data_IF_177345646595
#
_entry.id   IF_177345646595
#
_cell.length_a   1.000
_cell.length_b   1.000
_cell.length_c   1.000
_cell.angle_alpha   90.00
_cell.angle_beta   90.00
_cell.angle_gamma   90.00
#
_symmetry.space_group_name_H-M   'P 1'
#
loop_
_entity.id
_entity.type
_entity.pdbx_description
1 polymer ?
#
# COMPACT_ATOMS: atom_id res chain seq x y z
N UNK A 1 0.62 -3.10 -20.33
CA UNK A 1 -0.90 -3.00 -19.66
C UNK A 1 -0.83 -2.13 -18.39
N UNK A 2 -1.46 -1.07 -18.41
CA UNK A 2 -1.42 -0.18 -17.10
C UNK A 2 -2.61 -0.44 -16.16
N UNK A 3 -2.74 -0.87 -15.07
CA UNK A 3 -3.78 -1.17 -13.85
C UNK A 3 -3.49 0.19 -12.71
N UNK A 4 -1.83 0.76 -13.07
CA UNK A 4 -1.56 2.16 -12.09
C UNK A 4 -1.75 3.42 -13.05
N UNK A 5 -2.19 4.74 -12.18
CA UNK A 5 -2.26 5.91 -12.92
C UNK A 5 -1.03 6.21 -13.06
N UNK A 6 -0.44 7.33 -14.32
CA UNK A 6 1.06 7.49 -14.99
C UNK A 6 1.31 8.93 -14.08
N UNK A 7 0.30 9.68 -13.08
CA UNK A 7 0.78 10.51 -12.49
C UNK A 7 1.65 10.06 -10.65
N UNK A 8 1.44 8.84 -10.85
CA UNK A 8 2.15 8.42 -9.70
C UNK A 8 3.64 7.65 -10.71
N UNK A 9 4.78 7.91 -9.71
CA UNK A 9 5.90 7.89 -9.82
C UNK A 9 6.53 6.42 -10.66
N UNK A 10 5.72 5.63 -9.83
CA UNK A 10 5.78 4.12 -10.80
C UNK A 10 5.15 3.71 -11.92
N UNK A 11 3.62 4.69 -11.92
CA UNK A 11 3.22 4.77 -12.86
C UNK A 11 3.76 5.46 -14.30
N UNK A 12 3.93 6.53 -13.74
CA UNK A 12 4.82 7.11 -15.24
C UNK A 12 5.62 6.31 -14.95
N UNK A 13 7.57 5.82 -14.75
CA UNK A 13 8.24 5.06 -14.66
C UNK A 13 7.77 3.97 -16.33
N UNK A 14 6.86 3.53 -15.54
CA UNK A 14 6.59 1.86 -16.14
C UNK A 14 5.17 2.04 -17.20
N UNK A 15 4.98 2.97 -17.13
CA UNK A 15 3.37 3.21 -18.39
C UNK A 15 3.60 4.19 -19.03
N UNK A 16 4.73 5.49 -19.06
CA UNK A 16 5.11 6.76 -20.02
C UNK A 16 5.90 6.41 -20.53
N UNK A 17 7.08 6.64 -19.66
CA UNK A 17 8.53 6.57 -19.74
C UNK A 17 9.18 5.81 -20.46
N UNK A 18 8.67 4.26 -20.20
CA UNK A 18 9.25 3.25 -20.64
C UNK A 18 8.94 3.24 -21.78
N UNK A 19 7.80 2.75 -22.16
CA UNK A 19 6.85 2.72 -23.17
C UNK A 19 7.61 3.84 -24.24
N UNK A 20 7.47 5.20 -24.08
CA UNK A 20 8.05 6.01 -25.03
C UNK A 20 9.32 5.85 -25.42
N UNK A 21 10.58 5.31 -24.59
CA UNK A 21 11.72 4.93 -25.07
C UNK A 21 11.91 3.59 -25.58
N UNK A 22 10.56 2.69 -25.63
CA UNK A 22 11.19 1.43 -25.99
C UNK A 22 10.10 1.15 -27.30
N UNK A 23 9.90 2.44 -27.74
CA UNK A 23 8.83 2.19 -28.67
C UNK A 23 7.50 1.91 -28.84
N UNK A 24 6.92 1.43 -27.80
CA UNK A 24 6.24 0.35 -27.11
C UNK A 24 4.41 1.12 -26.99
N UNK A 25 3.46 0.39 -26.95
CA UNK A 25 1.75 0.61 -26.90
C UNK A 25 1.92 0.67 -25.75
N UNK A 26 0.71 1.45 -24.68
CA UNK A 26 0.23 1.33 -24.03
C UNK A 26 -0.91 0.80 -23.76
N UNK A 27 -1.67 0.12 -23.19
CA UNK A 27 -3.07 -0.16 -22.88
C UNK A 27 -3.34 0.46 -21.24
N UNK A 28 -4.15 1.49 -21.49
CA UNK A 28 -4.85 1.80 -20.02
C UNK A 28 -5.99 1.09 -19.69
N UNK A 29 -5.99 0.00 -18.78
CA UNK A 29 -6.78 -1.30 -18.27
C UNK A 29 -7.33 -0.74 -16.66
N UNK A 30 -7.43 0.85 -16.10
CA UNK A 30 -7.84 0.70 -15.24
C UNK A 30 -9.34 0.60 -14.95
N UNK A 31 -9.66 1.08 -16.10
CA UNK A 31 -11.47 1.16 -16.01
C UNK A 31 -11.89 0.40 -16.83
N UNK A 32 -11.36 -0.63 -17.62
CA UNK A 32 -11.66 -1.66 -18.61
C UNK A 32 -12.48 -2.88 -18.02
N UNK A 33 -13.64 -3.23 -18.42
CA UNK A 33 -14.19 -4.93 -18.56
C UNK A 33 -13.61 -5.53 -18.49
N UNK A 34 -13.42 -6.41 -17.27
CA UNK A 34 -12.83 -7.62 -17.29
C UNK A 34 -13.14 -8.69 -18.51
N UNK A 35 -13.69 -9.12 -19.00
CA UNK A 35 -14.15 -9.64 -20.45
C UNK A 35 -13.42 -8.65 -22.05
N UNK A 36 -13.36 -7.38 -21.94
CA UNK A 36 -12.40 -6.76 -22.64
C UNK A 36 -11.19 -6.90 -22.36
N UNK A 37 -10.58 -6.54 -21.48
CA UNK A 37 -8.98 -7.09 -20.76
C UNK A 37 -8.89 -7.97 -20.89
N UNK A 38 -9.52 -9.42 -20.97
CA UNK A 38 -8.83 -10.54 -20.94
C UNK A 38 -9.14 -11.32 -22.49
N UNK A 39 -9.51 -10.63 -23.13
CA UNK A 39 -9.33 -10.63 -24.78
C UNK A 39 -8.22 -9.91 -25.52
N UNK A 40 -7.94 -8.60 -24.49
CA UNK A 40 -6.46 -7.63 -25.23
C UNK A 40 -5.62 -8.52 -24.71
N UNK A 41 -5.40 -8.70 -23.83
CA UNK A 41 -4.07 -9.37 -22.88
C UNK A 41 -3.57 -10.69 -24.10
N UNK A 42 -2.28 -10.40 -24.32
CA UNK A 42 -1.28 -11.36 -24.92
C UNK A 42 -0.66 -11.83 -23.88
N UNK A 43 0.22 -13.12 -24.04
CA UNK A 43 1.57 -13.63 -23.41
C UNK A 43 2.86 -12.58 -23.46
N UNK A 44 3.16 -11.64 -23.98
CA UNK A 44 4.16 -10.64 -24.34
C UNK A 44 4.01 -9.33 -23.60
N UNK A 45 2.96 -9.35 -22.68
CA UNK A 45 2.59 -7.97 -22.30
C UNK A 45 3.17 -7.90 -20.87
N UNK A 46 4.08 -6.73 -20.64
CA UNK A 46 3.86 -6.32 -19.64
C UNK A 46 2.32 -5.69 -18.71
N UNK A 47 2.53 -6.31 -17.39
CA UNK A 47 1.13 -5.85 -16.91
C UNK A 47 1.60 -5.04 -15.69
N UNK A 48 1.23 -3.68 -15.82
CA UNK A 48 1.95 -3.08 -14.34
C UNK A 48 0.49 -2.47 -13.27
N UNK A 49 1.01 -2.90 -12.08
CA UNK A 49 0.02 -2.89 -10.98
C UNK A 49 0.47 -2.51 -10.28
N UNK A 50 -0.34 -2.72 -8.96
CA UNK A 50 -0.33 -3.13 -7.32
C UNK A 50 -1.11 -4.05 -6.98
N UNK A 51 -0.79 -4.21 -5.63
CA UNK A 51 -1.58 -5.83 -4.53
C UNK A 51 -2.87 -5.80 -5.54
N UNK A 52 -3.59 -4.93 -4.87
CA UNK A 52 -4.83 -4.98 -5.02
C UNK A 52 -5.60 -4.93 -6.11
N UNK A 53 -5.56 -4.52 -6.84
CA UNK A 53 -4.88 -4.01 -8.58
C UNK A 53 -4.99 -5.52 -9.37
N UNK A 54 -3.66 -6.28 -8.86
CA UNK A 54 -3.39 -7.52 -9.21
C UNK A 54 -4.00 -8.70 -8.82
N UNK A 55 -4.67 -8.23 -7.52
CA UNK A 55 -5.40 -9.59 -6.94
C UNK A 55 -6.90 -9.17 -7.61
N UNK A 56 -7.83 -8.20 -8.09
CA UNK A 56 -9.09 -7.82 -8.37
C UNK A 56 -8.67 -8.67 -9.89
N UNK A 57 -8.07 -8.24 -10.70
CA UNK A 57 -7.13 -9.03 -12.21
C UNK A 57 -7.49 -10.55 -11.92
N UNK A 58 -6.99 -10.99 -11.02
CA UNK A 58 -6.84 -12.73 -10.83
C UNK A 58 -8.04 -13.04 -10.49
N UNK A 59 -9.09 -12.36 -9.68
CA UNK A 59 -10.65 -12.49 -9.35
C UNK A 59 -11.12 -12.38 -10.75
N UNK A 60 -11.06 -11.64 -11.55
CA UNK A 60 -11.83 -11.59 -12.69
C UNK A 60 -11.55 -12.29 -13.88
N UNK A 61 -10.34 -12.71 -14.15
CA UNK A 61 -10.17 -13.54 -15.47
C UNK A 61 -10.16 -14.72 -15.28
N UNK A 62 -9.44 -14.92 -13.86
CA UNK A 62 -9.34 -16.59 -13.15
C UNK A 62 -7.48 -17.45 -13.90
N UNK A 63 -7.52 -16.96 -14.77
CA UNK A 63 -6.07 -17.20 -15.73
C UNK A 63 -5.30 -16.13 -16.48
N UNK A 64 -4.05 -16.25 -16.79
CA UNK A 64 -3.47 -14.87 -17.68
C UNK A 64 -3.07 -15.63 -18.88
N UNK A 65 -2.69 -15.23 -20.01
CA UNK A 65 -1.87 -15.66 -20.96
C UNK A 65 -0.76 -16.00 -20.61
N UNK A 66 -0.37 -17.37 -20.81
CA UNK A 66 0.97 -17.57 -20.68
C UNK A 66 2.28 -16.63 -21.10
N UNK A 67 3.68 -16.16 -20.30
CA UNK A 67 4.30 -15.18 -20.72
C UNK A 67 4.42 -13.80 -20.17
N UNK A 68 2.97 -13.71 -19.73
CA UNK A 68 2.62 -12.36 -19.02
C UNK A 68 3.68 -12.16 -18.36
N UNK A 69 4.69 -11.36 -17.86
CA UNK A 69 5.50 -10.15 -17.08
C UNK A 69 4.67 -9.37 -16.22
N UNK A 70 4.66 -9.59 -15.09
CA UNK A 70 4.13 -8.42 -13.67
C UNK A 70 5.16 -7.59 -13.36
N UNK A 71 4.94 -6.57 -13.29
CA UNK A 71 5.60 -5.80 -12.52
C UNK A 71 4.52 -4.73 -10.85
N UNK A 72 4.61 -5.39 -10.01
CA UNK A 72 4.04 -4.23 -8.74
C UNK A 72 4.77 -3.83 -7.88
N UNK A 73 4.28 -2.65 -7.38
CA UNK A 73 4.72 -1.56 -6.30
C UNK A 73 3.65 -1.08 -5.67
N UNK A 74 4.25 0.48 -4.79
CA UNK A 74 3.32 0.94 -3.89
C UNK A 74 2.20 0.32 -2.42
N UNK A 75 2.75 -0.79 -2.53
CA UNK A 75 2.60 -1.70 -0.96
C UNK A 75 3.29 -2.63 -1.64
N UNK A 76 2.96 -3.44 -0.15
CA UNK A 76 4.16 -4.69 0.13
C UNK A 76 3.27 -6.30 -0.96
N UNK A 77 3.67 -6.59 -1.72
CA UNK A 77 2.90 -7.89 -2.33
C UNK A 77 3.12 -9.02 -1.72
N UNK A 78 1.71 -9.47 -0.98
CA UNK A 78 1.61 -10.48 -0.53
C UNK A 78 2.04 -12.19 -1.31
N UNK A 79 2.92 -12.73 -0.67
CA UNK A 79 3.16 -14.08 -1.49
C UNK A 79 2.41 -14.64 -1.66
N UNK A 80 1.00 -14.64 -1.20
CA UNK A 80 -0.13 -15.47 -1.77
C UNK A 80 -0.62 -15.24 -3.22
N UNK A 81 -0.61 -13.65 -3.44
CA UNK A 81 -0.96 -13.38 -4.73
C UNK A 81 0.28 -13.40 -5.63
N UNK A 82 1.39 -13.09 -4.90
CA UNK A 82 2.29 -13.80 -6.19
C UNK A 82 2.88 -15.04 -7.29
N UNK A 83 2.06 -16.30 -6.06
CA UNK A 83 1.96 -17.21 -6.12
C UNK A 83 0.90 -17.61 -7.11
N UNK A 84 0.02 -17.07 -6.44
CA UNK A 84 -1.62 -17.00 -7.37
C UNK A 84 -0.85 -16.54 -9.06
N UNK A 85 -0.57 -15.52 -9.24
CA UNK A 85 -0.13 -14.75 -10.65
C UNK A 85 0.76 -15.89 -11.29
N UNK A 86 1.34 -16.30 -10.97
CA UNK A 86 2.60 -17.68 -11.45
C UNK A 86 1.50 -18.12 -11.66
N UNK A 87 0.88 -19.21 -10.96
CA UNK A 87 0.03 -20.67 -11.12
C UNK A 87 -1.12 -19.58 -12.59
N UNK A 88 -1.47 -18.49 -12.21
CA UNK A 88 -2.44 -18.58 -13.54
C UNK A 88 -1.52 -17.75 -15.40
N UNK A 89 -0.08 -18.07 -15.24
CA UNK A 89 0.15 -18.30 -16.17
C UNK A 89 1.24 -17.07 -16.05
N UNK A 90 1.12 -15.94 -15.57
CA UNK A 90 2.26 -14.96 -15.56
C UNK A 90 3.83 -15.69 -15.54
N UNK A 91 4.99 -15.63 -16.54
CA UNK A 91 6.34 -15.97 -16.44
C UNK A 91 6.84 -15.54 -15.10
N UNK A 92 7.05 -14.53 -15.03
CA UNK A 92 7.62 -13.31 -13.91
C UNK A 92 6.88 -12.72 -13.47
N UNK A 93 6.62 -12.00 -12.22
CA UNK A 93 6.19 -11.46 -11.18
C UNK A 93 7.31 -10.50 -10.41
N UNK A 94 7.53 -9.17 -10.45
CA UNK A 94 8.74 -8.29 -10.26
C UNK A 94 7.72 -7.53 -8.96
N UNK A 95 8.55 -7.23 -7.94
CA UNK A 95 8.17 -6.51 -7.26
C UNK A 95 9.31 -5.19 -6.72
N UNK A 96 9.02 -3.86 -7.85
CA UNK A 96 9.70 -2.68 -7.09
C UNK A 96 9.38 -1.94 -6.17
N UNK A 97 10.62 -1.48 -5.36
CA UNK A 97 10.73 -0.82 -4.23
C UNK A 97 11.05 0.56 -4.89
N UNK A 98 10.67 1.43 -4.19
CA UNK A 98 10.61 2.95 -4.05
C UNK A 98 9.62 4.13 -3.36
N UNK A 99 10.09 4.99 -3.83
CA UNK A 99 9.73 5.88 -2.97
C UNK A 99 9.11 7.48 -4.51
N UNK A 100 8.70 8.60 -3.95
CA UNK A 100 8.72 9.69 -5.26
C UNK A 100 9.90 10.63 -4.78
N UNK A 101 10.70 10.29 -3.87
CA UNK A 101 12.07 11.08 -3.95
C UNK A 101 12.80 10.64 -4.35
N UNK A 102 13.10 9.22 -4.34
CA UNK A 102 14.00 8.39 -4.71
C UNK A 102 13.64 7.70 -5.85
N UNK A 103 12.65 7.81 -6.61
CA UNK A 103 12.01 6.74 -7.89
C UNK A 103 12.48 5.46 -7.19
N UNK A 104 12.77 4.21 -8.28
CA UNK A 104 13.39 2.77 -7.61
C UNK A 104 14.81 3.25 -7.05
N UNK A 105 14.30 2.68 -6.23
CA UNK A 105 15.65 1.65 -5.00
C UNK A 105 15.91 0.41 -5.46
N UNK A 106 15.19 -0.57 -5.50
CA UNK A 106 15.18 -1.83 -5.83
C UNK A 106 14.21 -2.77 -6.27
N UNK A 107 14.75 -4.09 -6.10
CA UNK A 107 13.65 -4.86 -6.67
C UNK A 107 14.15 -6.54 -6.30
N UNK A 108 12.71 -7.43 -6.28
CA UNK A 108 12.40 -9.01 -6.22
C UNK A 108 11.58 -9.50 -7.12
N UNK A 109 12.24 -10.91 -6.68
CA UNK A 109 11.45 -11.85 -7.73
C UNK A 109 10.56 -12.45 -6.59
N UNK A 110 10.87 -12.93 -5.58
CA UNK A 110 10.38 -13.58 -4.89
C UNK A 110 9.64 -12.60 -3.08
N UNK A 111 8.47 -13.18 -2.76
CA UNK A 111 8.12 -11.92 -1.89
C UNK A 111 8.59 -12.79 -0.55
N UNK A 112 8.96 -11.44 0.28
CA UNK A 112 10.00 -11.56 1.25
C UNK A 112 10.87 -11.65 1.11
N UNK A 113 11.63 -11.96 0.20
CA UNK A 113 12.90 -11.67 0.15
C UNK A 113 13.14 -10.43 0.31
N UNK A 114 14.88 -10.32 0.27
CA UNK A 114 15.40 -8.97 0.62
C UNK A 114 15.77 -8.14 -0.86
N UNK A 115 15.08 -7.40 -1.22
CA UNK A 115 15.25 -6.76 -2.57
C UNK A 115 16.72 -6.52 -3.19
N UNK A 116 16.93 -6.15 -4.11
CA UNK A 116 18.52 -6.25 -4.88
C UNK A 116 18.07 -4.99 -4.81
N UNK A 117 19.37 -3.66 -4.84
CA UNK A 117 19.40 -2.34 -5.03
C UNK A 117 19.53 -2.05 -6.77
N UNK A 118 19.01 -1.30 -7.32
CA UNK A 118 19.12 -0.77 -8.32
C UNK A 118 20.76 -0.36 -8.88
N UNK A 119 21.20 -0.75 -9.98
CA UNK A 119 22.87 -0.08 -9.66
C UNK A 119 23.02 1.52 -9.69
N UNK A 120 21.98 2.51 -9.14
CA UNK A 120 22.55 3.57 -9.21
C UNK A 120 22.63 3.83 -7.73
N UNK A 121 22.55 2.80 -6.64
CA UNK A 121 22.55 2.64 -5.62
C UNK A 121 23.24 1.78 -4.68
N UNK A 122 23.70 2.32 -3.47
CA UNK A 122 24.52 1.53 -2.92
C UNK A 122 23.87 1.13 -1.49
N UNK A 123 24.25 1.23 -0.53
CA UNK A 123 23.86 0.84 1.10
C UNK A 123 24.53 0.90 1.92
N UNK A 124 25.14 2.19 2.82
CA UNK A 124 25.62 2.58 3.40
C UNK A 124 24.91 2.27 4.85
N UNK A 125 25.64 1.47 5.40
CA UNK A 125 25.75 0.57 6.14
C UNK A 125 26.40 0.75 7.71
N UNK A 126 27.78 1.96 7.07
CA UNK A 126 28.15 2.88 8.20
C UNK A 126 27.43 3.53 10.04
N UNK A 127 27.00 3.85 9.58
CA UNK A 127 25.43 4.79 9.86
C UNK A 127 24.35 4.02 11.17
N UNK A 128 24.22 3.74 12.07
CA UNK A 128 23.70 2.92 12.76
C UNK A 128 21.57 2.58 11.87
N UNK A 129 21.68 3.51 11.03
CA UNK A 129 20.69 3.19 10.39
C UNK A 129 20.84 3.22 8.77
N UNK A 130 20.35 2.59 8.07
CA UNK A 130 20.99 2.34 6.69
C UNK A 130 20.62 3.88 5.66
N UNK A 131 21.32 4.17 4.71
CA UNK A 131 21.08 5.17 4.29
C UNK A 131 21.38 4.64 2.53
N UNK A 132 21.02 5.40 1.43
CA UNK A 132 21.35 5.04 0.13
C UNK A 132 22.30 6.18 -0.40
N UNK A 133 23.41 5.43 -1.13
CA UNK A 133 24.47 6.21 -1.47
C UNK A 133 23.87 5.99 -2.87
N UNK A 134 23.51 7.88 -3.71
CA UNK A 134 23.55 7.28 -4.98
C UNK A 134 25.27 7.39 -5.69
N UNK A 135 25.12 6.48 -6.41
CA UNK A 135 26.45 6.00 -6.57
C UNK A 135 26.85 7.14 -8.09
N UNK A 136 26.76 8.03 -8.82
CA UNK A 136 27.15 8.25 -9.45
C UNK A 136 27.56 9.82 -8.88
N UNK A 137 27.07 10.71 -7.43
CA UNK A 137 27.01 12.08 -6.96
C UNK A 137 27.43 11.62 -5.31
N UNK A 138 27.39 10.38 -4.99
CA UNK A 138 28.22 10.29 -3.46
C UNK A 138 27.16 10.61 -2.52
N UNK A 139 25.64 11.63 -3.00
CA UNK A 139 24.68 11.48 -2.41
C UNK A 139 24.07 10.86 -1.65
N UNK A 140 23.90 11.20 0.20
CA UNK A 140 22.95 10.01 1.07
C UNK A 140 21.73 10.77 1.05
N UNK A 141 21.23 9.77 1.09
CA UNK A 141 19.56 9.73 0.95
C UNK A 141 19.11 8.97 1.78
N UNK A 142 18.22 9.32 2.82
CA UNK A 142 17.65 8.74 4.21
C UNK A 142 16.44 7.46 3.66
N UNK A 143 16.35 6.28 3.97
CA UNK A 143 15.27 5.48 3.44
C UNK A 143 14.35 5.86 4.12
N UNK A 144 12.96 5.83 2.98
CA UNK A 144 11.47 6.20 3.64
C UNK A 144 11.16 5.08 4.85
N UNK A 145 11.79 3.87 4.43
CA UNK A 145 11.80 2.68 5.23
C UNK A 145 12.54 2.43 6.33
N UNK A 146 12.03 1.96 7.73
CA UNK A 146 13.11 1.01 8.26
C UNK A 146 13.25 -0.02 7.53
N UNK A 147 14.92 -0.59 7.63
CA UNK A 147 15.10 -1.58 6.80
C UNK A 147 16.52 -2.13 7.53
N UNK A 148 17.13 -3.17 7.10
CA UNK A 148 18.59 -4.03 7.35
C UNK A 148 19.08 -4.61 6.36
N UNK A 149 20.00 -4.06 5.71
CA UNK A 149 21.30 -4.99 5.15
C UNK A 149 21.58 -6.61 5.48
N UNK A 150 21.05 -7.69 4.53
CA UNK A 150 21.19 -9.06 4.63
C UNK A 150 22.66 -9.30 4.28
N UNK A 151 22.95 -10.25 4.62
CA UNK A 151 24.29 -10.71 4.26
C UNK A 151 24.96 -11.00 2.84
N UNK A 152 23.51 -11.57 1.71
CA UNK A 152 24.30 -11.34 0.66
C UNK A 152 23.66 -9.92 -0.22
N UNK A 153 23.65 -8.71 0.53
CA UNK A 153 23.78 -6.99 0.40
C UNK A 153 22.33 -7.03 -0.35
N UNK A 154 20.97 -7.71 -0.01
CA UNK A 154 20.17 -7.02 -0.01
C UNK A 154 19.41 -6.69 1.24
N UNK A 155 18.56 -5.81 0.66
CA UNK A 155 17.35 -4.71 1.92
C UNK A 155 15.96 -5.32 1.74
N UNK A 156 16.12 -5.95 3.11
CA UNK A 156 14.67 -6.47 4.27
C UNK A 156 14.15 -4.88 4.50
N UNK A 157 12.82 -4.78 4.21
CA UNK A 157 12.07 -3.52 4.66
C UNK A 157 11.70 -4.03 6.34
N UNK A 158 11.61 -3.77 7.25
CA UNK A 158 10.62 -3.74 8.46
C UNK A 158 9.64 -2.84 8.74
N UNK A 159 9.43 -2.10 7.60
CA UNK A 159 7.85 -1.14 8.27
C UNK A 159 8.42 0.45 7.74
N UNK A 160 7.51 1.08 7.78
CA UNK A 160 7.77 2.48 7.63
C UNK A 160 7.81 3.21 9.04
N UNK A 161 8.87 4.51 8.57
CA UNK A 161 9.19 5.02 9.87
C UNK A 161 8.47 6.28 10.32
N UNK A 162 7.34 6.73 9.38
CA UNK A 162 6.61 7.65 9.66
C UNK A 162 5.16 6.98 9.93
N UNK A 163 5.00 5.59 10.54
CA UNK A 163 3.94 5.04 10.93
C UNK A 163 2.80 4.93 9.41
N UNK A 164 3.06 5.42 8.53
CA UNK A 164 2.08 5.71 7.11
C UNK A 164 1.79 3.46 6.95
N UNK A 165 0.35 3.75 6.33
CA UNK A 165 -0.37 2.35 6.11
C UNK A 165 -0.25 2.54 4.56
N UNK A 166 -0.44 1.80 3.61
CA UNK A 166 -0.77 1.67 2.70
C UNK A 166 -1.89 1.21 2.93
N UNK A 167 -3.05 1.77 2.04
CA UNK A 167 -4.35 1.86 1.71
C UNK A 167 -4.44 2.23 -0.03
N UNK A 168 -5.04 1.00 -0.43
CA UNK A 168 -5.16 1.48 -1.81
C UNK A 168 -4.37 1.72 -2.75
N UNK A 169 -2.92 1.68 -2.23
CA UNK A 169 -1.99 2.00 -3.13
C UNK A 169 -1.35 3.76 -2.76
N UNK A 170 -2.10 4.10 -1.49
CA UNK A 170 -1.92 5.54 -1.07
C UNK A 170 -1.29 5.44 0.49
N UNK A 171 -0.26 6.37 0.85
CA UNK A 171 0.25 6.70 1.98
C UNK A 171 -0.87 7.06 3.00
N UNK A 172 -1.21 6.61 4.20
CA UNK A 172 -2.42 6.98 5.04
C UNK A 172 -2.04 7.35 6.24
N UNK A 173 -1.50 8.16 7.10
CA UNK A 173 -0.95 8.34 8.78
C UNK A 173 -2.53 8.21 9.63
N UNK A 174 -2.05 7.24 10.39
CA UNK A 174 -3.49 7.03 11.07
C UNK A 174 -3.73 8.02 12.76
N UNK A 175 -2.13 8.29 13.01
CA UNK A 175 -2.48 9.68 13.93
C UNK A 175 -2.83 10.79 13.34
N UNK A 176 -2.53 11.26 11.78
CA UNK A 176 -3.68 12.16 11.42
C UNK A 176 -4.95 12.69 11.27
N UNK A 177 -5.70 10.66 10.87
CA UNK A 177 -7.09 10.82 10.96
C UNK A 177 -7.56 10.59 12.38
N UNK A 178 -7.01 10.28 13.21
CA UNK A 178 -7.03 9.94 14.96
C UNK A 178 -7.72 11.71 14.87
N UNK A 179 -6.07 12.25 14.89
CA UNK A 179 -6.06 14.12 15.29
C UNK A 179 -7.34 14.56 14.53
N UNK A 180 -8.22 14.26 13.23
CA UNK A 180 -8.82 15.25 12.93
C UNK A 180 -10.29 14.56 13.62
N UNK A 181 -10.20 13.37 14.19
CA UNK A 181 -11.85 12.54 14.80
C UNK A 181 -11.86 13.47 16.32
N UNK A 182 -10.66 13.39 16.74
CA UNK A 182 -10.80 14.24 18.13
C UNK A 182 -11.03 15.47 17.77
N UNK A 183 -11.40 16.59 16.77
CA UNK A 183 -11.60 17.83 16.22
C UNK A 183 -13.37 18.01 16.38
N UNK A 184 -13.89 16.81 16.16
CA UNK A 184 -15.29 16.51 16.52
C UNK A 184 -16.62 16.90 17.76
N UNK A 185 -16.77 17.72 17.75
CA UNK A 185 -17.63 18.28 19.03
C UNK A 185 -18.11 17.33 20.12
N UNK A 186 -18.45 15.77 19.56
CA UNK A 186 -18.66 14.79 20.47
C UNK A 186 -17.62 13.84 20.62
N UNK A 187 -16.89 13.86 20.27
CA UNK A 187 -15.40 12.94 20.72
C UNK A 187 -14.56 13.57 21.69
N UNK A 188 -14.12 12.96 22.84
CA UNK A 188 -13.49 13.10 23.75
C UNK A 188 -11.64 12.26 23.50
N UNK A 189 -11.95 11.32 23.11
CA UNK A 189 -10.43 10.73 22.60
C UNK A 189 -10.53 10.22 21.87
N UNK A 190 -9.91 9.99 20.46
CA UNK A 190 -9.83 8.65 19.12
C UNK A 190 -8.47 7.69 18.95
N UNK A 191 -8.39 6.82 18.78
CA UNK A 191 -7.48 6.10 17.85
C UNK A 191 -7.77 5.17 16.65
N UNK A 192 -6.73 5.49 15.95
CA UNK A 192 -6.95 5.12 14.42
C UNK A 192 -5.63 4.07 14.16
N UNK A 193 -5.74 2.74 13.63
CA UNK A 193 -5.15 1.70 12.97
C UNK A 193 -5.48 1.53 12.02
N UNK A 194 -4.81 0.39 11.23
CA UNK A 194 -4.84 -0.47 10.03
C UNK A 194 -5.89 -1.36 10.60
N UNK A 195 -6.82 -1.77 9.66
CA UNK A 195 -8.01 -3.11 10.28
C UNK A 195 -7.07 -4.54 9.18
N UNK A 196 -6.43 -5.26 10.29
CA UNK A 196 -5.33 -6.28 9.71
C UNK A 196 -6.15 -7.67 9.26
N UNK A 197 -7.85 -7.76 9.85
CA UNK A 197 -8.46 -8.52 9.83
C UNK A 197 -8.93 -9.10 8.05
N UNK A 198 -8.99 -7.59 6.94
CA UNK A 198 -9.45 -7.32 5.47
C UNK A 198 -8.48 -7.90 5.13
N UNK A 199 -9.40 -8.80 3.80
CA UNK A 199 -8.15 -9.14 2.93
C UNK A 199 -7.58 -7.61 2.04
N UNK A 200 -8.08 -6.43 2.07
CA UNK A 200 -7.18 -5.09 1.76
C UNK A 200 -6.66 -4.31 2.76
N UNK A 201 -5.93 -3.64 3.20
CA UNK A 201 -5.93 -3.01 4.51
C UNK A 201 -6.86 -1.40 4.21
N UNK A 202 -7.08 -1.48 5.08
CA UNK A 202 -8.25 -0.30 5.75
C UNK A 202 -7.93 0.30 7.12
N UNK A 203 -8.75 1.31 7.55
CA UNK A 203 -8.32 1.68 8.93
C UNK A 203 -9.97 1.06 9.86
N UNK A 204 -9.55 1.32 10.77
CA UNK A 204 -10.69 1.44 12.15
C UNK A 204 -10.23 2.07 13.28
N UNK A 205 -11.37 2.97 13.51
CA UNK A 205 -11.57 4.01 14.57
C UNK A 205 -11.72 2.94 15.88
N UNK A 206 -10.94 3.54 16.97
CA UNK A 206 -11.88 3.20 18.34
C UNK A 206 -12.02 5.09 18.57
N UNK A 207 -13.46 5.30 19.30
CA UNK A 207 -13.47 6.53 19.78
C UNK A 207 -14.09 6.62 20.98
N UNK A 208 -13.53 7.18 21.92
CA UNK A 208 -14.30 7.59 23.15
C UNK A 208 -14.96 8.65 23.20
N UNK A 209 -16.25 8.37 23.02
CA UNK A 209 -17.69 9.83 23.46
C UNK A 209 -17.60 10.78 24.01
N UNK A 210 -17.97 12.18 24.21
CA UNK A 210 -17.98 12.78 25.67
C UNK A 210 -19.19 12.37 25.86
N UNK A 211 -19.55 12.61 27.17
CA UNK A 211 -21.12 11.98 27.93
C UNK A 211 -22.26 12.69 27.64
N UNK A 212 -23.31 11.57 27.66
CA UNK A 212 -24.45 12.08 26.86
C UNK A 212 -24.48 11.78 25.12
N UNK A 213 -23.68 11.74 24.55
CA UNK A 213 -23.59 11.37 23.17
C UNK A 213 -24.43 9.86 22.73
N UNK A 214 -24.92 9.88 21.87
CA UNK A 214 -25.88 9.14 21.21
C UNK A 214 -25.03 7.87 20.09
N UNK A 215 -23.91 6.96 20.63
CA UNK A 215 -22.83 6.31 19.76
C UNK A 215 -23.67 5.99 18.47
N UNK A 216 -24.80 5.53 17.50
CA UNK A 216 -25.29 5.40 16.98
C UNK A 216 -25.15 6.42 15.54
N UNK A 217 -25.65 7.58 16.66
CA UNK A 217 -25.66 9.27 15.96
C UNK A 217 -24.81 9.77 15.67
N UNK A 218 -24.00 9.17 16.56
CA UNK A 218 -21.93 9.56 16.75
C UNK A 218 -21.31 8.82 15.60
N UNK A 219 -22.06 7.80 15.38
CA UNK A 219 -21.27 6.71 14.15
C UNK A 219 -21.60 7.49 12.56
N UNK A 220 -22.69 7.80 12.42
CA UNK A 220 -23.09 8.45 11.23
C UNK A 220 -22.66 9.56 10.77
N UNK A 221 -22.83 10.85 12.36
CA UNK A 221 -21.72 11.91 11.84
C UNK A 221 -20.84 11.95 11.92
N UNK A 222 -19.77 10.72 12.58
CA UNK A 222 -18.47 10.47 11.86
C UNK A 222 -18.20 10.59 10.61
N UNK A 223 -18.54 9.66 10.48
CA UNK A 223 -18.76 8.64 8.72
C UNK A 223 -18.95 10.01 8.03
N UNK A 224 -19.92 10.96 8.22
CA UNK A 224 -19.99 12.27 7.37
C UNK A 224 -18.85 12.93 7.46
N UNK A 225 -18.64 13.54 8.20
CA UNK A 225 -17.56 14.62 9.05
C UNK A 225 -16.59 13.67 8.23
N UNK A 226 -15.83 13.05 8.16
CA UNK A 226 -14.80 12.14 6.96
C UNK A 226 -14.92 12.28 6.38
N UNK A 227 -16.35 12.01 5.23
CA UNK A 227 -16.76 12.05 4.05
C UNK A 227 -15.86 13.26 3.40
N UNK A 228 -16.41 14.58 4.27
CA UNK A 228 -16.49 15.77 3.92
C UNK A 228 -14.67 16.61 3.48
N UNK A 229 -13.78 15.69 4.81
CA UNK A 229 -12.59 16.35 5.03
C UNK A 229 -11.33 15.17 4.93
N UNK A 230 -11.21 13.90 4.67
CA UNK A 230 -10.67 13.06 4.28
C UNK A 230 -11.00 11.92 2.79
N UNK A 231 -9.74 11.94 2.19
CA UNK A 231 -9.94 10.72 0.80
C UNK A 231 -10.70 9.38 1.39
N UNK A 232 -10.76 8.58 0.65
CA UNK A 232 -11.52 7.40 0.97
C UNK A 232 -10.19 6.82 1.52
N UNK A 233 -9.14 6.41 0.80
CA UNK A 233 -8.29 5.71 1.68
C UNK A 233 -8.09 5.91 3.24
N UNK A 234 -7.88 7.47 3.41
CA UNK A 234 -7.98 7.98 4.74
C UNK A 234 -9.51 7.87 5.73
N UNK A 235 -10.69 7.24 5.13
CA UNK A 235 -11.88 7.04 5.80
C UNK A 235 -11.36 5.57 6.39
N UNK A 236 -11.91 5.68 7.65
CA UNK A 236 -11.95 4.82 8.72
C UNK A 236 -13.30 3.87 8.11
N UNK A 237 -13.21 2.49 8.15
CA UNK A 237 -14.75 1.69 7.59
C UNK A 237 -14.93 1.17 8.69
N UNK A 238 -14.45 1.12 9.93
CA UNK A 238 -15.31 0.63 11.12
C UNK A 238 -14.73 1.46 12.47
N UNK A 239 -15.90 1.28 13.25
CA UNK A 239 -15.90 2.36 14.23
C UNK A 239 -16.38 1.41 15.35
N UNK A 240 -15.56 1.87 16.69
CA UNK A 240 -15.44 0.67 18.22
C UNK A 240 -15.88 2.15 19.19
N UNK A 241 -16.79 1.80 19.41
CA UNK A 241 -16.93 2.97 21.14
C UNK A 241 -16.47 2.15 22.31
N UNK A 242 -15.92 3.10 23.43
CA UNK A 242 -15.78 2.57 24.38
C UNK A 242 -15.55 4.11 25.27
N UNK A 243 -15.39 3.67 27.06
CA UNK A 243 -15.23 4.51 27.82
C UNK A 243 -13.73 5.13 27.84
N UNK A 244 -13.07 3.93 27.53
CA UNK A 244 -11.65 4.84 27.56
C UNK A 244 -11.07 4.15 26.04
N UNK A 245 -9.99 4.52 25.65
CA UNK A 245 -8.91 3.80 24.58
C UNK A 245 -8.41 2.94 25.19
N UNK A 246 -8.46 1.73 24.02
CA UNK A 246 -7.71 0.27 24.51
C UNK A 246 -6.31 0.47 24.74
N UNK A 247 -5.89 0.57 25.99
CA UNK A 247 -4.48 -0.34 26.45
C UNK A 247 -4.32 -0.79 26.66
N UNK A 248 -2.56 -1.52 26.35
CA UNK A 248 -2.13 -2.71 27.16
C UNK A 248 -1.78 -2.50 28.40
N UNK A 249 -1.22 -4.20 28.84
CA UNK A 249 -0.87 -4.20 30.34
C UNK A 249 0.34 -2.94 30.97
N UNK A 250 1.27 -2.70 29.82
CA UNK A 250 2.37 -1.47 30.10
C UNK A 250 1.88 -0.15 29.50
N UNK A 251 0.55 0.15 29.21
CA UNK A 251 -0.10 1.86 29.26
C UNK A 251 0.24 2.01 27.99
N UNK A 252 0.82 1.27 27.05
CA UNK A 252 0.81 1.58 25.73
C UNK A 252 -0.32 1.02 24.63
N UNK A 253 -1.06 1.61 24.17
CA UNK A 253 -2.44 1.38 23.18
C UNK A 253 -2.04 0.26 22.69
N UNK A 254 -3.10 -0.31 22.98
CA UNK A 254 -3.22 -1.76 22.40
C UNK A 254 -3.92 -2.13 21.29
N UNK A 255 -3.88 -3.06 20.17
CA UNK A 255 -5.11 -2.91 19.07
C UNK A 255 -6.41 -3.24 19.96
N UNK A 256 -7.53 -3.47 18.87
CA UNK A 256 -8.54 -4.10 19.38
C UNK A 256 -9.25 -4.85 18.38
N UNK A 257 -10.36 -5.60 18.67
CA UNK A 257 -11.01 -5.95 17.67
C UNK A 257 -11.89 -5.45 17.33
N UNK A 258 -12.33 -4.95 16.00
CA UNK A 258 -13.95 -3.94 16.12
C UNK A 258 -15.11 -5.01 14.92
N UNK A 259 -16.30 -4.23 16.14
CA UNK A 259 -17.42 -5.05 15.24
C UNK A 259 -16.93 -5.36 14.04
N UNK A 260 -17.82 -6.23 13.53
CA UNK A 260 -18.03 -6.39 12.19
C UNK A 260 -19.28 -4.97 11.79
N UNK A 261 -18.63 -5.05 10.17
CA UNK A 261 -19.29 -3.76 9.44
C UNK A 261 -20.79 -4.74 9.35
N UNK A 262 -21.83 -3.77 10.26
CA UNK A 262 -23.08 -3.91 9.81
C UNK A 262 -23.60 -3.64 7.87
N UNK A 263 -23.19 -4.85 7.23
CA UNK A 263 -24.23 -4.55 5.67
C UNK A 263 -24.81 -3.60 5.79
N UNK A 264 -25.08 -2.86 4.73
CA UNK A 264 -26.34 -1.56 4.03
C UNK A 264 -27.46 -2.54 3.68
#
# INVERSE_FOLDING_TARGET
>A
VALVPAHHIFGFLFTALLPSLAGLPVLDARAMPPGRLAATLAGSDLVVGFPAGLASLLRSLGRLPEGIVVASSTAALPASTQLALLAAGASQVTEIYGSSETAGIGWRDVAGAGFRLLPRWRLDSAVPEPMLREAATGRLVPLPDRARATEDGTLLLEGRRDHAVQVGGMNVHPARVAQLLRTHPDVLAAAVRPDTTLAEPRLKAFVVPRDGADTALLEAALRRFCAERLSGPERPVRFSFGAALPTGALGKDSDWTAPEASSP
#
